data_IF_787814745411
#
_entry.id   IF_787814745411
#
_cell.length_a   1.000
_cell.length_b   1.000
_cell.length_c   1.000
_cell.angle_alpha   90.00
_cell.angle_beta   90.00
_cell.angle_gamma   90.00
#
_symmetry.space_group_name_H-M   'P 1'
#
loop_
_entity.id
_entity.type
_entity.pdbx_description
1 polymer ?
#
# COMPACT_ATOMS: atom_id res chain seq x y z
N UNK A 1 7.99 3.10 -1.48
CA UNK A 1 8.33 2.95 0.02
C UNK A 1 7.11 3.89 1.27
N UNK A 2 6.55 3.45 1.82
CA UNK A 2 6.39 4.36 3.13
C UNK A 2 7.56 4.98 4.06
N UNK A 3 7.84 6.20 4.15
CA UNK A 3 8.60 7.11 5.24
C UNK A 3 7.90 7.61 5.75
N UNK A 4 7.83 7.61 7.54
CA UNK A 4 7.23 7.84 8.74
C UNK A 4 5.87 7.73 8.13
N UNK A 5 5.64 6.60 7.78
CA UNK A 5 3.81 6.22 7.57
C UNK A 5 2.80 6.73 6.03
N UNK A 6 4.22 7.69 5.15
CA UNK A 6 3.59 8.28 4.29
C UNK A 6 4.40 7.99 2.89
N UNK A 7 4.46 7.39 1.61
CA UNK A 7 4.57 6.77 0.62
C UNK A 7 5.52 8.13 0.19
N UNK A 8 6.34 7.54 -0.36
CA UNK A 8 7.48 8.46 -0.95
C UNK A 8 8.00 7.36 -2.58
N UNK A 9 8.87 8.51 -3.25
CA UNK A 9 9.45 7.86 -4.44
C UNK A 9 10.89 7.63 -3.90
N UNK A 10 11.11 6.64 -3.56
CA UNK A 10 12.83 6.30 -3.16
C UNK A 10 13.60 6.82 -4.23
N UNK A 11 13.67 6.70 -5.50
CA UNK A 11 14.09 7.06 -6.54
C UNK A 11 14.32 8.70 -6.54
N UNK A 12 13.77 9.41 -5.89
CA UNK A 12 13.80 10.79 -5.83
C UNK A 12 14.02 10.93 -3.92
N UNK A 13 14.33 10.47 -3.34
CA UNK A 13 14.61 10.82 -2.13
C UNK A 13 16.13 10.12 -1.44
N UNK A 14 17.10 11.15 -1.25
CA UNK A 14 18.42 10.90 -0.99
C UNK A 14 18.22 10.22 0.32
N UNK A 15 18.77 9.36 0.54
CA UNK A 15 19.61 8.23 1.66
C UNK A 15 19.82 8.95 3.37
N UNK A 16 20.20 10.12 3.07
CA UNK A 16 20.99 10.98 4.20
C UNK A 16 19.38 11.33 4.64
N UNK A 17 18.24 11.99 3.57
CA UNK A 17 17.13 12.88 4.18
C UNK A 17 16.14 11.66 4.67
N UNK A 18 16.14 10.59 4.69
CA UNK A 18 15.58 9.39 5.80
C UNK A 18 16.01 8.93 6.79
N UNK A 19 17.39 9.40 7.10
CA UNK A 19 18.03 9.02 8.49
C UNK A 19 17.35 9.60 9.60
N UNK A 20 17.36 8.27 10.65
CA UNK A 20 16.20 8.53 11.86
C UNK A 20 15.06 8.26 11.54
N UNK A 21 14.42 8.32 10.23
CA UNK A 21 13.13 7.92 10.06
C UNK A 21 12.55 6.62 10.21
N UNK A 22 11.11 6.36 10.00
CA UNK A 22 10.71 4.57 9.77
C UNK A 22 10.50 4.44 8.47
N UNK A 23 11.11 3.48 7.65
CA UNK A 23 11.16 3.32 6.85
C UNK A 23 10.66 1.89 6.29
N UNK A 24 8.85 1.62 5.44
CA UNK A 24 8.41 0.63 5.65
C UNK A 24 8.82 0.41 3.87
N UNK A 25 8.80 -0.99 3.71
CA UNK A 25 9.15 -1.39 2.22
C UNK A 25 7.82 -2.74 1.95
N UNK A 26 7.69 -3.08 1.10
CA UNK A 26 6.91 -4.08 0.33
C UNK A 26 6.97 -5.64 1.29
N UNK A 27 8.51 -5.92 1.82
CA UNK A 27 8.61 -6.69 2.55
C UNK A 27 8.36 -6.44 4.31
N UNK A 28 7.84 -5.44 4.51
CA UNK A 28 7.37 -5.04 5.93
C UNK A 28 5.72 -5.29 6.11
N UNK A 29 5.28 -5.32 4.70
CA UNK A 29 4.09 -5.52 5.10
C UNK A 29 3.18 -6.68 5.70
N UNK A 30 3.71 -8.23 5.62
CA UNK A 30 3.17 -9.18 6.26
C UNK A 30 3.08 -9.31 7.62
N UNK A 31 2.42 -10.08 8.18
CA UNK A 31 2.70 -10.01 10.44
C UNK A 31 3.73 -10.60 10.20
N UNK A 32 4.96 -10.23 11.19
CA UNK A 32 5.57 -11.47 11.77
C UNK A 32 5.72 -12.96 11.70
N UNK A 33 4.28 -13.27 11.66
CA UNK A 33 4.26 -14.89 11.61
C UNK A 33 3.69 -15.36 10.00
N UNK A 34 4.28 -14.50 9.62
CA UNK A 34 4.22 -14.29 8.07
C UNK A 34 2.44 -14.04 6.84
N UNK A 35 1.18 -14.14 7.89
CA UNK A 35 0.27 -13.67 7.61
C UNK A 35 0.54 -12.54 6.68
N UNK A 36 -0.35 -12.60 5.11
CA UNK A 36 -0.28 -11.55 4.07
C UNK A 36 -0.89 -10.14 4.68
N UNK A 37 -0.03 -8.76 4.05
CA UNK A 37 -1.09 -8.35 4.62
C UNK A 37 -2.58 -7.79 3.48
N UNK A 38 -3.70 -7.25 3.82
CA UNK A 38 -5.05 -7.43 3.09
C UNK A 38 -4.41 -7.14 1.62
N UNK A 39 -4.12 -5.76 1.69
CA UNK A 39 -3.60 -5.69 0.34
C UNK A 39 -3.05 -6.69 -0.71
N UNK A 40 -1.82 -7.06 0.59
CA UNK A 40 -1.35 -8.40 -0.81
C UNK A 40 -2.27 -9.67 -0.96
N UNK A 41 -3.38 -9.95 -0.07
CA UNK A 41 -3.81 -11.05 -0.41
C UNK A 41 -4.82 -9.84 -1.37
N UNK A 42 -5.51 -8.91 -1.40
CA UNK A 42 -6.32 -8.84 -2.62
C UNK A 42 -5.54 -8.92 -3.91
N UNK A 43 -4.30 -8.56 -4.12
CA UNK A 43 -3.46 -8.29 -5.09
C UNK A 43 -3.62 -9.74 -5.87
N UNK A 44 -3.53 -10.63 -4.60
CA UNK A 44 -3.45 -12.13 -5.23
C UNK A 44 -4.67 -12.61 -6.01
N UNK A 45 -5.73 -12.29 -4.86
CA UNK A 45 -7.28 -12.79 -5.00
C UNK A 45 -7.73 -12.26 -6.52
N UNK A 46 -7.62 -10.89 -6.84
CA UNK A 46 -7.75 -10.11 -8.01
C UNK A 46 -6.86 -10.19 -9.80
N UNK A 47 -5.79 -11.25 -9.28
CA UNK A 47 -5.09 -11.56 -10.39
C UNK A 47 -4.48 -10.09 -10.41
N UNK A 48 -3.62 -8.92 -9.32
CA UNK A 48 -3.58 -8.02 -9.81
C UNK A 48 -2.04 -7.24 -9.97
N UNK A 49 -1.62 -8.78 -10.53
CA UNK A 49 -0.18 -8.98 -10.91
C UNK A 49 0.11 -9.61 -11.80
N UNK A 50 1.07 -9.32 -12.72
CA UNK A 50 1.62 -10.23 -13.70
C UNK A 50 3.39 -10.74 -13.78
N UNK A 51 4.06 -9.76 -14.17
CA UNK A 51 5.73 -9.80 -14.11
C UNK A 51 6.19 -9.58 -12.66
N UNK A 52 5.27 -8.88 -11.55
CA UNK A 52 5.29 -8.60 -10.56
C UNK A 52 6.46 -7.49 -10.20
N UNK A 53 7.26 -6.87 -11.34
CA UNK A 53 7.99 -6.30 -11.51
C UNK A 53 7.35 -4.75 -10.67
N UNK A 54 6.45 -4.09 -10.89
CA UNK A 54 5.74 -3.32 -10.46
C UNK A 54 4.71 -3.41 -9.32
N UNK A 55 4.63 -4.37 -9.06
CA UNK A 55 3.77 -4.96 -7.60
C UNK A 55 4.46 -4.35 -6.60
N UNK A 56 5.82 -4.17 -5.88
CA UNK A 56 5.77 -3.48 -5.01
C UNK A 56 5.27 -2.27 -5.00
N UNK A 57 5.76 -1.53 -5.94
CA UNK A 57 5.39 -0.17 -6.12
C UNK A 57 3.84 0.35 -5.61
N UNK A 58 3.10 -0.83 -6.78
CA UNK A 58 1.81 -0.98 -6.40
C UNK A 58 1.15 -1.03 -5.25
N UNK A 59 1.59 -2.32 -4.58
CA UNK A 59 1.32 -2.54 -2.98
C UNK A 59 1.34 -1.35 -2.26
N UNK A 60 2.18 -0.82 -1.98
CA UNK A 60 2.46 0.55 -1.18
C UNK A 60 1.71 1.32 -1.55
N UNK A 61 1.91 2.38 -2.47
CA UNK A 61 0.63 3.52 -3.18
C UNK A 61 -0.76 3.01 -2.50
N UNK A 62 -0.76 1.88 -3.04
CA UNK A 62 -2.62 0.77 -2.58
C UNK A 62 -2.51 1.73 -0.88
N UNK A 63 -2.14 0.97 -0.41
CA UNK A 63 -2.43 1.04 1.05
C UNK A 63 -2.24 2.79 1.32
N UNK A 64 -1.14 3.87 1.05
CA UNK A 64 -1.73 5.03 0.93
C UNK A 64 -2.92 5.77 0.51
N UNK A 65 -2.88 5.16 -0.62
CA UNK A 65 -4.44 5.63 -1.24
C UNK A 65 -5.32 5.77 -0.71
N UNK A 66 -5.50 4.36 -0.09
CA UNK A 66 -6.67 3.75 1.14
C UNK A 66 -6.50 4.36 2.41
N UNK A 67 -5.49 4.76 3.14
CA UNK A 67 -5.31 5.55 4.37
C UNK A 67 -5.35 7.28 4.17
N UNK A 68 -5.26 7.95 3.08
CA UNK A 68 -5.11 8.94 2.52
C UNK A 68 -6.51 9.42 1.85
N UNK A 69 -7.75 8.19 2.54
CA UNK A 69 -9.12 8.29 2.61
C UNK A 69 -9.63 8.39 0.74
N UNK A 70 -8.90 7.91 -0.31
CA UNK A 70 -8.98 8.01 -1.96
C UNK A 70 -9.32 6.66 -2.50
N UNK A 71 -10.21 5.60 -1.98
CA UNK A 71 -10.65 4.44 -1.91
C UNK A 71 -12.23 4.81 -2.15
N UNK A 72 -12.72 5.60 -1.89
CA UNK A 72 -14.17 6.20 -1.89
C UNK A 72 -14.96 5.79 -3.79
N UNK A 73 -14.14 5.42 -4.72
CA UNK A 73 -14.63 5.08 -5.74
C UNK A 73 -13.97 4.94 -6.43
N UNK A 74 -13.82 3.95 -7.53
CA UNK A 74 -12.94 3.71 -8.76
C UNK A 74 -12.06 4.63 -9.58
N UNK A 75 -12.88 5.23 -10.29
CA UNK A 75 -12.33 6.79 -10.24
C UNK A 75 -11.80 7.18 -9.64
N UNK A 76 -11.43 7.45 -8.11
CA UNK A 76 -10.52 8.10 -7.41
C UNK A 76 -9.82 7.01 -7.44
N UNK A 77 -9.71 5.96 -6.92
CA UNK A 77 -8.22 5.03 -7.04
C UNK A 77 -7.51 4.90 -8.26
N UNK A 78 -8.60 4.97 -9.22
CA UNK A 78 -7.26 4.52 -10.90
C UNK A 78 -6.52 6.38 -10.77
N UNK A 79 -7.23 7.72 -10.05
CA UNK A 79 -6.46 9.01 -10.39
C UNK A 79 -5.30 9.30 -9.45
N UNK A 80 -6.06 8.18 -7.97
CA UNK A 80 -4.78 8.54 -6.70
C UNK A 80 -3.48 7.52 -6.97
N UNK A 81 -3.71 6.45 -7.92
CA UNK A 81 -2.55 5.62 -8.09
C UNK A 81 -1.90 5.57 -9.50
N UNK A 82 -2.76 6.43 -10.17
CA UNK A 82 -1.89 7.12 -11.49
C UNK A 82 -0.41 7.25 -12.07
N UNK A 83 0.23 7.62 -10.86
CA UNK A 83 1.81 7.70 -10.76
C UNK A 83 2.32 6.25 -10.82
N UNK A 84 1.77 4.68 -10.78
CA UNK A 84 2.64 3.86 -10.57
C UNK A 84 1.37 2.77 -12.07
N UNK A 85 3.12 3.08 -12.86
CA UNK A 85 3.24 2.46 -14.35
C UNK A 85 3.05 0.76 -14.37
N UNK A 86 2.10 0.06 -14.57
CA UNK A 86 2.18 -0.92 -14.77
C UNK A 86 2.11 -1.66 -16.50
N UNK A 87 3.60 -2.28 -16.92
CA UNK A 87 3.32 -2.86 -18.35
C UNK A 87 2.93 -3.90 -18.79
N UNK A 88 2.20 -4.58 -17.76
CA UNK A 88 1.29 -5.97 -17.67
C UNK A 88 0.09 -5.42 -18.01
N UNK A 89 -0.68 -4.52 -17.71
CA UNK A 89 -1.78 -4.04 -17.87
C UNK A 89 -3.07 -4.14 -17.20
N UNK A 90 -2.56 -4.36 -15.44
CA UNK A 90 -3.74 -4.69 -14.71
C UNK A 90 -4.31 -3.47 -14.17
N UNK A 91 -4.38 -2.95 -14.63
CA UNK A 91 -4.70 -1.99 -13.81
C UNK A 91 -6.29 -1.81 -12.91
N UNK A 92 -7.23 -2.63 -14.32
CA UNK A 92 -8.24 -3.31 -13.31
C UNK A 92 -8.66 -3.39 -12.55
N UNK A 93 -8.01 -4.50 -12.56
CA UNK A 93 -7.56 -5.76 -11.26
C UNK A 93 -7.25 -5.22 -10.07
N UNK A 94 -5.82 -4.24 -10.03
CA UNK A 94 -5.34 -3.45 -9.07
C UNK A 94 -6.49 -2.09 -8.51
N UNK A 95 -7.03 -1.86 -9.57
CA UNK A 95 -8.27 -1.06 -9.24
C UNK A 95 -9.10 -1.88 -8.42
N UNK A 96 -9.69 -2.73 -8.67
CA UNK A 96 -10.61 -3.66 -8.20
C UNK A 96 -9.80 -4.32 -6.65
N UNK A 97 -8.89 -4.74 -6.85
CA UNK A 97 -8.09 -5.14 -5.29
C UNK A 97 -8.23 -4.04 -4.26
N UNK A 98 -7.59 -3.07 -4.70
CA UNK A 98 -7.70 -1.82 -4.07
C UNK A 98 -9.06 -1.98 -3.17
N UNK A 99 -9.98 -1.61 -3.94
CA UNK A 99 -11.56 -0.91 -3.72
C UNK A 99 -11.64 -2.23 -2.54
N UNK A 100 -11.65 -3.75 -2.86
CA UNK A 100 -11.71 -4.79 -2.03
C UNK A 100 -10.76 -4.89 -0.75
N UNK A 101 -9.79 -4.37 -0.69
CA UNK A 101 -8.96 -4.33 0.63
C UNK A 101 -9.24 -3.46 1.50
N UNK A 102 -9.70 -2.00 0.64
CA UNK A 102 -9.69 -0.95 1.54
C UNK A 102 -10.41 -0.92 3.02
N UNK A 103 -11.42 -1.44 3.43
CA UNK A 103 -12.39 -1.72 4.79
C UNK A 103 -11.42 -2.15 5.76
N UNK A 104 -10.97 -3.17 5.45
CA UNK A 104 -9.48 -4.47 6.11
C UNK A 104 -8.56 -3.69 6.22
N UNK A 105 -7.87 -2.77 5.66
CA UNK A 105 -6.71 -1.62 5.82
C UNK A 105 -7.33 -0.70 6.36
N UNK A 106 -8.49 -0.15 6.42
CA UNK A 106 -8.72 0.83 7.37
C UNK A 106 -8.70 0.28 8.97
N UNK A 107 -9.47 -0.76 9.26
CA UNK A 107 -9.85 -1.28 10.45
C UNK A 107 -8.33 -1.88 11.40
N UNK A 108 -7.56 -2.48 10.40
CA UNK A 108 -6.18 -3.07 10.88
C UNK A 108 -5.39 -1.87 11.47
N UNK A 109 -5.20 -0.46 10.52
CA UNK A 109 -4.53 0.53 10.81
C UNK A 109 -5.41 1.12 12.44
N UNK A 110 -6.43 1.38 12.57
CA UNK A 110 -7.50 1.91 13.65
C UNK A 110 -7.03 0.76 14.85
N UNK A 111 -6.72 -0.40 14.61
CA UNK A 111 -6.60 -1.12 15.70
C UNK A 111 -5.04 -1.35 16.18
N UNK A 112 -4.42 -0.65 15.17
CA UNK A 112 -2.75 -0.48 15.54
C UNK A 112 -2.69 0.54 16.03
N UNK A 113 -3.22 1.33 15.91
CA UNK A 113 -3.11 3.04 16.64
C UNK A 113 -3.74 3.30 17.81
N UNK A 114 -5.07 1.83 18.17
CA UNK A 114 -5.33 1.68 19.56
C UNK A 114 -4.38 1.24 20.44
N UNK A 115 -3.80 0.13 19.83
CA UNK A 115 -2.24 -0.65 20.62
C UNK A 115 -0.99 0.37 21.09
N UNK A 116 -1.28 1.20 20.46
CA UNK A 116 0.02 2.58 20.18
C UNK A 116 -0.42 3.10 21.12
N UNK A 117 -1.97 3.74 21.41
CA UNK A 117 -2.11 4.86 22.21
C UNK A 117 -2.11 4.27 23.91
N UNK A 118 -2.32 3.15 23.75
CA UNK A 118 -2.61 1.90 25.02
C UNK A 118 -0.78 2.14 25.95
N UNK A 119 0.00 2.56 25.22
CA UNK A 119 1.36 2.04 25.32
C UNK A 119 2.30 3.55 25.99
N UNK A 120 1.54 4.63 25.38
CA UNK A 120 2.17 5.97 26.06
C UNK A 120 1.60 6.26 27.46
#
# INVERSE_FOLDING_TARGET
MHLDGRRVLSCLTLAASAHGGEVTTVEGLAAPDGTPHPMQEAFHANDAFQCGFCTPGQLMSAIACVREGHAGSAAEIREWMSGNLCRCAAYSQITAAVAQAAPDVRRRDAERAGSEGERA
#
